data_IF_201586951218
#
_entry.id   IF_201586951218
#
_cell.length_a   1.000
_cell.length_b   1.000
_cell.length_c   1.000
_cell.angle_alpha   90.00
_cell.angle_beta   90.00
_cell.angle_gamma   90.00
#
_symmetry.space_group_name_H-M   'P 1'
#
loop_
_entity.id
_entity.type
_entity.pdbx_description
1 polymer ?
#
# COMPACT_ATOMS: atom_id res chain seq x y z
N UNK A 1 15.20 48.35 -3.97
CA UNK A 1 14.39 47.95 -3.08
C UNK A 1 13.94 46.59 -3.76
N UNK A 2 14.39 45.39 -2.76
CA UNK A 2 14.12 43.94 -3.97
C UNK A 2 13.31 43.44 -3.32
N UNK A 3 11.56 42.71 -4.18
CA UNK A 3 10.62 42.72 -4.20
C UNK A 3 11.19 40.86 -4.79
N UNK A 4 11.18 40.68 -3.12
CA UNK A 4 11.43 38.73 -3.23
C UNK A 4 9.86 37.82 -3.41
N UNK A 5 9.93 37.41 -4.30
CA UNK A 5 9.16 35.40 -4.28
C UNK A 5 8.12 35.47 -3.45
N UNK A 6 7.10 35.29 -3.67
CA UNK A 6 6.15 34.85 -3.18
C UNK A 6 4.98 33.85 -3.81
N UNK A 7 5.23 33.59 -5.21
CA UNK A 7 4.26 33.06 -6.24
C UNK A 7 5.00 31.08 -6.47
N UNK A 8 6.23 30.98 -5.71
CA UNK A 8 6.50 29.46 -5.90
C UNK A 8 6.33 28.47 -4.58
N UNK A 9 5.41 28.38 -3.71
CA UNK A 9 5.05 27.84 -3.37
C UNK A 9 3.93 26.54 -3.07
N UNK A 10 2.78 26.71 -4.12
CA UNK A 10 1.71 26.05 -4.25
C UNK A 10 2.00 25.17 -5.67
N UNK A 11 2.72 25.28 -5.95
CA UNK A 11 2.96 24.35 -7.50
C UNK A 11 3.78 22.82 -6.77
N UNK A 12 4.67 23.49 -5.41
CA UNK A 12 5.40 21.91 -5.38
C UNK A 12 4.84 20.59 -4.95
N UNK A 13 3.85 21.20 -4.18
CA UNK A 13 2.81 19.82 -3.78
C UNK A 13 1.79 18.57 -4.74
N UNK A 14 1.33 19.29 -5.74
CA UNK A 14 0.97 18.89 -7.02
C UNK A 14 1.60 17.65 -7.58
N UNK A 15 3.12 18.21 -7.62
CA UNK A 15 4.05 17.47 -8.43
C UNK A 15 4.77 16.73 -8.15
N UNK A 16 4.89 16.36 -6.31
CA UNK A 16 5.45 15.68 -5.46
C UNK A 16 4.31 14.50 -5.09
N UNK A 17 2.61 14.75 -5.40
CA UNK A 17 1.75 13.76 -5.79
C UNK A 17 1.88 13.26 -6.58
N UNK A 18 2.23 14.00 -7.62
CA UNK A 18 2.19 13.10 -9.06
C UNK A 18 3.49 12.18 -9.75
N UNK A 19 4.78 13.12 -9.14
CA UNK A 19 5.75 11.85 -8.70
C UNK A 19 5.59 10.36 -7.97
N UNK A 20 5.11 10.60 -6.93
CA UNK A 20 4.41 9.12 -6.35
C UNK A 20 3.75 8.46 -6.70
N UNK A 21 2.91 9.05 -7.14
CA UNK A 21 1.53 8.55 -7.95
C UNK A 21 1.96 7.28 -8.82
N UNK A 22 3.06 7.96 -10.10
CA UNK A 22 3.62 7.03 -11.24
C UNK A 22 4.83 6.22 -10.28
N UNK A 23 5.23 6.56 -9.59
CA UNK A 23 6.54 5.28 -9.02
C UNK A 23 5.65 4.42 -8.48
N UNK A 24 4.43 5.03 -7.43
CA UNK A 24 3.45 3.68 -7.19
C UNK A 24 2.95 2.87 -8.05
N UNK A 25 2.42 3.38 -8.92
CA UNK A 25 1.73 2.69 -10.80
C UNK A 25 2.83 2.37 -11.51
N UNK A 26 4.25 2.22 -11.54
CA UNK A 26 5.23 1.53 -11.90
C UNK A 26 5.66 0.75 -11.04
N UNK A 27 5.11 0.70 -9.86
CA UNK A 27 5.65 -0.55 -9.24
C UNK A 27 4.31 -1.55 -8.85
N UNK A 28 3.23 -1.06 -9.02
CA UNK A 28 1.94 -2.01 -9.25
C UNK A 28 2.45 -3.37 -10.48
N UNK A 29 3.02 -2.75 -11.79
CA UNK A 29 2.73 -3.41 -12.60
C UNK A 29 4.04 -4.69 -12.22
N UNK A 30 5.01 -5.03 -11.91
CA UNK A 30 5.49 -6.25 -11.62
C UNK A 30 5.24 -7.23 -10.13
N UNK A 31 4.17 -6.32 -9.14
CA UNK A 31 3.28 -6.56 -8.14
C UNK A 31 2.08 -7.55 -8.96
N UNK A 32 1.58 -7.03 -9.75
CA UNK A 32 0.35 -7.31 -10.62
C UNK A 32 0.79 -8.91 -10.95
N UNK A 33 2.24 -8.85 -12.20
CA UNK A 33 2.59 -9.88 -12.56
C UNK A 33 3.27 -11.45 -11.81
N UNK A 34 3.80 -10.87 -10.61
CA UNK A 34 4.19 -11.38 -9.63
C UNK A 34 2.98 -12.01 -9.04
N UNK A 35 1.69 -11.46 -9.06
CA UNK A 35 0.43 -12.06 -7.88
C UNK A 35 -0.05 -13.40 -8.45
N UNK A 36 0.02 -14.11 -7.84
CA UNK A 36 -0.23 -15.17 -8.40
C UNK A 36 -2.11 -15.36 -8.82
N UNK A 37 -2.68 -14.65 -8.11
CA UNK A 37 -3.82 -14.09 -8.66
C UNK A 37 -4.39 -13.62 -9.96
N UNK A 38 -3.69 -13.44 -10.43
CA UNK A 38 -3.35 -13.10 -11.75
C UNK A 38 -2.35 -13.73 -12.78
N UNK A 39 -1.65 -14.30 -12.03
CA UNK A 39 -0.91 -15.08 -12.86
C UNK A 39 -1.76 -16.42 -13.42
N UNK A 40 -2.77 -16.77 -12.41
CA UNK A 40 -3.89 -17.74 -12.48
C UNK A 40 -4.85 -17.23 -13.30
N UNK A 41 -5.31 -16.16 -13.65
CA UNK A 41 -6.14 -15.86 -14.66
C UNK A 41 -5.88 -15.29 -16.17
N UNK A 42 -4.36 -15.33 -16.15
CA UNK A 42 -3.54 -15.18 -17.73
C UNK A 42 -2.91 -16.57 -17.70
N UNK A 43 -3.20 -17.68 -16.94
CA UNK A 43 -3.02 -18.97 -17.56
C UNK A 43 -1.01 -19.07 -17.16
N UNK A 44 -0.56 -18.52 -16.39
CA UNK A 44 0.91 -18.32 -16.27
C UNK A 44 1.29 -18.66 -14.94
N UNK A 45 0.73 -19.83 -14.65
CA UNK A 45 0.96 -20.58 -13.53
C UNK A 45 1.91 -21.43 -13.31
N UNK A 46 2.85 -21.86 -14.76
CA UNK A 46 3.82 -22.28 -14.70
C UNK A 46 5.18 -21.32 -14.28
N UNK A 47 4.98 -20.14 -14.24
CA UNK A 47 6.05 -18.83 -13.76
C UNK A 47 6.19 -18.73 -11.67
N UNK A 48 6.88 -19.67 -11.82
CA UNK A 48 7.05 -19.87 -9.98
C UNK A 48 8.27 -19.74 -9.84
N UNK A 49 8.56 -18.48 -9.38
CA UNK A 49 9.55 -17.48 -9.04
C UNK A 49 9.99 -17.65 -7.27
N UNK A 50 11.38 -18.48 -7.20
CA UNK A 50 11.30 -18.83 -5.59
C UNK A 50 11.20 -16.99 -4.97
N UNK A 51 11.14 -17.66 -3.99
CA UNK A 51 11.01 -16.23 -2.79
C UNK A 51 9.60 -15.44 -3.42
N UNK A 52 8.93 -15.63 -4.02
CA UNK A 52 8.29 -14.93 -4.53
C UNK A 52 7.60 -14.25 -3.87
N UNK A 53 6.72 -14.64 -3.02
CA UNK A 53 5.83 -14.31 -1.74
C UNK A 53 6.65 -13.04 -0.77
N UNK A 54 7.93 -12.94 -0.70
CA UNK A 54 8.79 -12.02 0.00
C UNK A 54 8.94 -11.18 -0.44
N UNK A 55 9.42 -11.67 -2.05
CA UNK A 55 9.24 -10.07 -3.54
C UNK A 55 7.98 -9.20 -3.27
N UNK A 56 6.91 -9.97 -3.33
CA UNK A 56 6.16 -9.27 -2.97
C UNK A 56 5.09 -8.68 -2.02
N UNK A 57 6.05 -8.92 -1.19
CA UNK A 57 5.52 -8.44 0.36
C UNK A 57 6.66 -7.50 0.46
N UNK A 58 7.56 -7.14 0.02
CA UNK A 58 9.01 -6.30 0.18
C UNK A 58 8.44 -5.34 -1.12
N UNK A 59 7.86 -5.62 -2.08
CA UNK A 59 7.41 -4.51 -2.97
C UNK A 59 5.90 -3.67 -2.55
N UNK A 60 5.07 -4.69 -2.30
CA UNK A 60 4.21 -3.98 -1.87
C UNK A 60 4.08 -3.08 -0.35
N UNK A 61 5.27 -3.41 0.45
CA UNK A 61 5.91 -2.53 1.53
C UNK A 61 6.41 -1.13 0.75
N UNK A 62 7.33 -1.34 0.33
CA UNK A 62 7.21 0.12 -0.57
C UNK A 62 6.44 0.68 -1.26
N UNK A 63 5.63 -0.02 -1.76
CA UNK A 63 4.56 0.65 -2.17
C UNK A 63 3.49 1.63 -1.36
N UNK A 64 3.08 0.64 -0.25
CA UNK A 64 2.59 1.05 0.81
C UNK A 64 3.31 2.10 1.53
N UNK A 65 4.52 1.93 2.04
CA UNK A 65 5.70 3.26 2.65
C UNK A 65 5.72 4.85 2.06
N UNK A 66 5.75 4.25 0.43
CA UNK A 66 6.01 5.92 -0.20
C UNK A 66 5.07 6.14 -0.94
N UNK A 67 4.08 4.82 -1.62
CA UNK A 67 3.20 5.50 -2.14
C UNK A 67 1.73 5.99 -1.37
N UNK A 68 1.72 5.62 -0.24
CA UNK A 68 0.30 5.00 1.02
C UNK A 68 0.91 6.54 1.71
N UNK A 69 1.85 7.08 1.77
CA UNK A 69 2.42 8.07 2.47
C UNK A 69 1.57 9.92 2.69
N UNK A 70 1.47 9.95 2.08
CA UNK A 70 0.11 10.97 1.98
C UNK A 70 -1.21 10.61 2.40
N UNK A 71 -1.28 9.47 2.69
CA UNK A 71 -2.96 8.42 2.67
C UNK A 71 -3.00 8.42 3.82
N UNK A 72 -1.92 8.01 4.82
CA UNK A 72 -1.42 7.53 5.91
C UNK A 72 -1.57 9.09 6.88
N UNK A 73 -0.56 10.01 6.62
CA UNK A 73 -0.50 11.31 6.90
C UNK A 73 -1.78 11.83 6.75
N UNK A 74 -2.79 12.00 5.91
CA UNK A 74 -4.02 12.37 5.47
C UNK A 74 -4.79 12.10 6.93
N UNK A 75 -5.09 10.40 6.98
CA UNK A 75 -5.50 9.78 8.17
C UNK A 75 -5.29 10.20 9.57
N UNK A 76 -3.89 10.30 9.62
CA UNK A 76 -3.21 10.48 11.03
C UNK A 76 -4.11 12.22 11.26
N UNK A 77 -4.03 12.94 10.79
CA UNK A 77 -4.28 14.71 10.62
C UNK A 77 -5.88 14.33 10.74
N UNK A 78 -6.70 13.44 9.62
CA UNK A 78 -8.37 13.67 10.04
C UNK A 78 -8.75 12.79 11.25
N UNK A 79 -8.51 11.88 11.65
CA UNK A 79 -8.33 11.28 12.97
C UNK A 79 -8.21 11.94 14.20
N UNK A 80 -7.23 13.18 14.06
CA UNK A 80 -6.90 13.68 14.84
C UNK A 80 -8.15 14.97 15.15
N UNK A 81 -8.10 15.46 13.73
CA UNK A 81 -9.25 15.98 13.50
C UNK A 81 -10.66 16.21 14.43
N UNK A 82 -11.33 14.38 13.75
CA UNK A 82 -11.92 14.02 14.72
C UNK A 82 -13.23 14.63 13.07
N UNK A 83 -12.70 14.38 11.86
CA UNK A 83 -13.24 14.58 10.94
C UNK A 83 -12.61 13.56 9.81
N UNK A 84 -12.92 12.62 9.86
CA UNK A 84 -13.20 11.24 9.02
C UNK A 84 -13.65 11.87 7.61
N UNK A 85 -12.52 12.08 6.40
CA UNK A 85 -12.59 12.01 5.05
C UNK A 85 -12.24 11.12 3.94
N UNK A 86 -11.60 11.20 2.75
CA UNK A 86 -11.00 10.37 2.17
C UNK A 86 -9.81 9.80 2.19
N UNK A 87 -9.45 10.46 3.00
CA UNK A 87 -7.84 10.16 3.32
C UNK A 87 -7.90 8.95 4.27
N UNK A 88 -8.47 9.45 5.43
CA UNK A 88 -8.80 7.93 6.35
C UNK A 88 -8.89 6.95 5.63
N UNK A 89 -10.18 7.03 4.98
CA UNK A 89 -10.82 5.67 4.21
C UNK A 89 -10.13 4.77 3.32
N UNK A 90 -9.44 5.48 2.40
CA UNK A 90 -8.34 5.05 1.49
C UNK A 90 -7.12 4.23 2.70
N UNK A 91 -6.56 5.62 3.58
CA UNK A 91 -5.36 5.20 4.40
C UNK A 91 -6.02 3.73 5.46
N UNK A 92 -6.86 3.65 5.69
CA UNK A 92 -7.71 2.62 6.54
C UNK A 92 -7.58 1.12 5.72
N UNK A 93 -8.14 1.21 4.13
CA UNK A 93 -7.46 0.50 3.35
C UNK A 93 -6.88 -0.28 3.10
N UNK A 94 -5.79 0.69 2.68
CA UNK A 94 -4.23 0.07 2.07
C UNK A 94 -3.60 -0.42 3.59
N UNK A 95 -4.05 -0.11 4.87
CA UNK A 95 -3.50 -0.28 6.53
C UNK A 95 -3.75 -1.72 6.33
N UNK A 96 -5.01 -2.58 6.21
CA UNK A 96 -6.12 -3.18 6.30
C UNK A 96 -5.11 -4.01 5.54
N UNK A 97 -4.60 -4.10 4.36
CA UNK A 97 -4.38 -4.58 3.70
C UNK A 97 -2.70 -5.18 3.86
N UNK A 98 -2.38 -4.04 3.90
CA UNK A 98 -0.57 -4.38 4.30
C UNK A 98 -0.51 -5.08 5.53
N UNK A 99 -0.98 -5.29 6.94
CA UNK A 99 -1.36 -5.82 7.93
C UNK A 99 -1.96 -7.31 7.95
N UNK A 100 -2.80 -7.40 6.99
CA UNK A 100 -3.47 -8.77 6.60
C UNK A 100 -2.12 -9.63 5.73
N UNK A 101 -1.63 -8.63 5.26
CA UNK A 101 -0.50 -9.68 3.75
C UNK A 101 1.20 -9.49 5.14
N UNK A 102 1.38 -8.94 6.10
CA UNK A 102 1.83 -9.26 6.85
C UNK A 102 1.94 -10.36 7.98
N UNK A 103 0.79 -10.29 8.20
CA UNK A 103 -0.23 -11.59 8.92
C UNK A 103 0.29 -12.69 8.58
N UNK A 104 -0.34 -13.13 7.28
CA UNK A 104 0.02 -14.20 6.15
C UNK A 104 1.39 -14.84 6.25
N UNK A 105 2.46 -14.04 6.45
CA UNK A 105 3.26 -14.13 6.44
C UNK A 105 4.35 -14.77 7.85
N UNK A 106 3.87 -13.96 9.01
CA UNK A 106 4.31 -13.76 10.27
C UNK A 106 3.26 -14.88 11.22
N UNK A 107 1.90 -15.03 10.97
CA UNK A 107 0.94 -15.09 12.15
C UNK A 107 0.74 -16.62 11.33
N UNK A 108 0.85 -17.08 10.04
CA UNK A 108 0.68 -18.17 9.31
C UNK A 108 1.67 -19.45 9.10
N UNK A 109 2.32 -19.42 9.83
CA UNK A 109 3.18 -20.43 10.17
C UNK A 109 2.72 -21.57 11.10
N UNK A 110 1.25 -21.80 11.00
CA UNK A 110 0.78 -22.83 11.24
C UNK A 110 -0.87 -22.93 11.91
N UNK A 111 -1.45 -23.81 11.20
CA UNK A 111 -2.92 -23.78 11.07
C UNK A 111 -3.87 -23.32 12.05
N UNK A 112 -5.12 -22.44 11.11
CA UNK A 112 -5.87 -21.73 11.10
C UNK A 112 -6.58 -22.23 12.43
N UNK A 113 -6.61 -21.11 13.50
CA UNK A 113 -7.52 -21.62 15.00
C UNK A 113 -9.33 -21.24 15.36
N UNK A 114 -9.74 -21.16 13.36
CA UNK A 114 -10.65 -20.20 13.36
C UNK A 114 -11.57 -21.30 13.82
N UNK A 115 -11.51 -22.61 13.73
CA UNK A 115 -12.40 -23.59 14.28
C UNK A 115 -12.45 -24.04 15.37
N UNK A 116 -11.65 -23.83 16.68
CA UNK A 116 -11.81 -23.89 18.43
C UNK A 116 -12.35 -22.80 18.61
N UNK A 117 -12.41 -21.64 17.71
CA UNK A 117 -12.85 -20.49 18.65
C UNK A 117 -15.01 -20.23 18.52
N UNK A 118 -15.11 -20.78 17.40
CA UNK A 118 -16.33 -20.91 16.83
C UNK A 118 -17.05 -22.42 17.55
N UNK A 119 -16.40 -23.04 18.58
CA UNK A 119 -17.21 -23.96 19.43
C UNK A 119 -17.18 -23.83 20.67
N UNK A 120 -16.94 -22.83 21.25
CA UNK A 120 -16.64 -22.25 22.37
C UNK A 120 -17.94 -21.67 22.86
#
# INVERSE_FOLDING_TARGET
MSTHSHHHHHTHHVGEFKRRFWISLVLTVPILLLSEMIQMWLGLEWLKIPFQKEILSLLSLIVYVYGGWPFLKGLADEVKARQPGMMTLIGAAISVAMFYSLGTIFAFGGKDFYWELATL
#
